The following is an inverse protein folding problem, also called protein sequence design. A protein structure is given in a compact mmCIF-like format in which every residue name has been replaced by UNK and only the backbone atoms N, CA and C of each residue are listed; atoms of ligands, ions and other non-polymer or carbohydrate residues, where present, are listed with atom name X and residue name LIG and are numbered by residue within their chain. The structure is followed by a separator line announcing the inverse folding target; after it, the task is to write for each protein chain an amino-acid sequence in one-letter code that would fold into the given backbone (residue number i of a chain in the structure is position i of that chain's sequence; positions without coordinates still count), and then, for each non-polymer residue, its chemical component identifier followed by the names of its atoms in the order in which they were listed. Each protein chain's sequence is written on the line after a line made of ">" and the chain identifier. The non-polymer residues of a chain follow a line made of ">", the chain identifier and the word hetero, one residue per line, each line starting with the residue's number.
data_IF_951866538176
#
_entry.id   IF_951866538176
#
_cell.length_a   1.000
_cell.length_b   1.000
_cell.length_c   1.000
_cell.angle_alpha   90.00
_cell.angle_beta   90.00
_cell.angle_gamma   90.00
#
_symmetry.space_group_name_H-M   'P 1'
#
loop_
_entity.id
_entity.type
_entity.pdbx_description
1 polymer ?
#
# COMPACT_ATOMS: atom_id res chain seq x y z
N UNK A 1 -15.20 -13.18 -18.67
CA UNK A 1 -15.17 -12.30 -17.56
C UNK A 1 -16.73 -11.22 -17.24
N UNK A 2 -18.01 -11.72 -16.36
CA UNK A 2 -18.62 -10.58 -16.29
C UNK A 2 -18.07 -9.64 -16.03
N UNK A 3 -18.06 -8.56 -15.90
CA UNK A 3 -17.59 -7.41 -15.13
C UNK A 3 -18.96 -7.04 -14.25
N UNK A 4 -18.92 -7.23 -13.01
CA UNK A 4 -19.83 -6.88 -11.87
C UNK A 4 -19.62 -5.47 -11.76
N UNK A 5 -20.46 -4.75 -12.11
CA UNK A 5 -20.32 -3.23 -11.84
C UNK A 5 -20.53 -3.47 -10.24
N UNK A 6 -19.37 -2.87 -10.05
CA UNK A 6 -18.95 -2.95 -8.71
C UNK A 6 -19.72 -1.33 -8.33
N UNK A 7 -20.67 -0.99 -7.79
CA UNK A 7 -21.05 0.60 -7.19
C UNK A 7 -20.24 0.79 -6.43
N UNK A 8 -19.10 1.77 -6.71
CA UNK A 8 -18.36 2.71 -6.43
C UNK A 8 -18.82 3.53 -5.34
N UNK A 9 -18.91 3.49 -4.11
CA UNK A 9 -19.29 4.39 -3.08
C UNK A 9 -18.49 5.38 -2.65
N UNK A 10 -17.80 5.97 -2.05
CA UNK A 10 -16.76 7.48 -1.16
C UNK A 10 -16.65 6.53 0.02
N UNK A 11 -17.36 6.01 0.99
CA UNK A 11 -17.57 4.62 1.51
C UNK A 11 -16.71 4.21 1.29
N UNK A 12 -16.55 3.28 -0.08
CA UNK A 12 -16.20 2.17 -0.72
C UNK A 12 -14.66 2.42 -0.52
N UNK A 13 -14.91 3.66 -1.25
CA UNK A 13 -13.46 4.41 -1.56
C UNK A 13 -12.37 4.62 -0.27
N UNK A 14 -12.60 5.10 0.69
CA UNK A 14 -12.55 5.13 1.84
C UNK A 14 -11.95 3.69 2.89
N UNK A 15 -12.38 2.66 2.27
CA UNK A 15 -12.19 1.56 3.04
C UNK A 15 -10.80 1.14 2.03
N UNK A 16 -11.29 0.99 0.74
CA UNK A 16 -10.09 0.42 0.20
C UNK A 16 -8.87 1.59 0.38
N UNK A 17 -8.66 2.65 0.28
CA UNK A 17 -7.78 3.17 0.89
C UNK A 17 -6.74 2.93 1.99
N UNK A 18 -7.64 2.90 2.71
CA UNK A 18 -7.37 2.73 4.15
C UNK A 18 -6.80 1.08 4.35
N UNK A 19 -7.19 0.01 3.77
CA UNK A 19 -6.53 -1.13 3.67
C UNK A 19 -5.00 -0.87 2.95
N UNK A 20 -4.86 -0.40 1.45
CA UNK A 20 -3.92 -0.07 0.90
C UNK A 20 -2.79 0.80 2.00
N UNK A 21 -3.36 1.72 2.68
CA UNK A 21 -2.43 2.21 3.82
C UNK A 21 -1.74 1.39 4.63
N UNK A 22 -2.52 0.33 4.86
CA UNK A 22 -2.11 -0.76 6.32
C UNK A 22 -1.27 -1.65 5.33
N UNK A 23 -1.79 -2.35 4.16
CA UNK A 23 -1.00 -2.67 3.83
C UNK A 23 0.77 -2.28 3.02
N UNK A 24 0.69 -1.23 3.21
CA UNK A 24 2.47 -0.08 3.20
C UNK A 24 3.10 -0.58 3.98
N UNK A 25 1.98 -0.39 5.03
CA UNK A 25 2.93 -0.10 6.42
C UNK A 25 3.35 -1.75 7.02
N UNK A 26 2.27 -2.86 6.63
CA UNK A 26 2.58 -4.20 6.78
C UNK A 26 3.54 -4.66 5.79
N UNK A 27 3.60 -4.16 4.66
CA UNK A 27 5.01 -4.51 3.57
C UNK A 27 6.40 -4.18 4.38
N UNK A 28 6.25 -2.56 5.07
CA UNK A 28 7.65 -2.51 5.53
C UNK A 28 8.11 -2.99 6.45
N UNK A 29 7.04 -3.45 7.17
CA UNK A 29 7.49 -3.92 8.88
C UNK A 29 8.04 -5.83 8.63
N UNK A 30 7.22 -6.55 7.49
CA UNK A 30 7.52 -7.68 6.77
C UNK A 30 8.82 -7.96 5.96
N UNK A 31 9.42 -6.49 5.44
CA UNK A 31 10.46 -6.32 4.82
C UNK A 31 11.51 -6.34 6.24
N UNK A 32 11.76 -5.22 6.95
CA UNK A 32 12.05 -5.00 7.99
C UNK A 32 12.74 -6.53 9.11
N UNK A 33 12.01 -7.24 9.13
CA UNK A 33 11.80 -8.29 10.12
C UNK A 33 12.99 -9.32 9.97
N UNK A 34 13.56 -9.99 9.04
CA UNK A 34 14.98 -10.58 9.17
C UNK A 34 15.92 -9.46 9.00
N UNK A 35 16.15 -8.28 9.18
CA UNK A 35 17.23 -7.37 9.33
C UNK A 35 18.52 -7.82 10.17
N UNK A 36 19.28 -7.98 9.57
CA UNK A 36 20.55 -8.58 10.23
C UNK A 36 20.66 -10.27 10.29
N UNK A 37 19.92 -11.02 10.16
CA UNK A 37 20.16 -12.39 9.60
C UNK A 37 21.84 -12.78 9.56
N UNK A 38 22.15 -11.95 8.26
CA UNK A 38 23.36 -11.97 7.87
C UNK A 38 24.03 -12.22 8.55
N UNK A 39 24.20 -11.31 9.54
CA UNK A 39 25.50 -10.50 10.27
C UNK A 39 25.52 -11.88 11.85
N UNK A 40 24.25 -12.12 12.31
CA UNK A 40 24.08 -13.51 13.15
C UNK A 40 24.88 -14.59 12.81
N UNK A 41 24.39 -14.85 11.59
CA UNK A 41 24.96 -16.17 10.72
C UNK A 41 26.57 -15.51 11.01
N UNK A 42 27.06 -14.89 10.77
CA UNK A 42 29.04 -14.46 10.49
C UNK A 42 29.07 -14.62 11.97
N UNK A 43 28.35 -14.15 12.89
CA UNK A 43 28.86 -14.27 14.22
C UNK A 43 28.82 -15.69 15.22
N UNK A 44 27.91 -16.20 14.14
CA UNK A 44 27.65 -17.83 15.42
C UNK A 44 28.42 -19.24 14.60
N UNK A 45 28.64 -18.75 13.21
CA UNK A 45 29.21 -20.08 12.55
C UNK A 45 30.60 -19.83 11.95
N UNK A 46 31.31 -18.39 12.00
CA UNK A 46 32.66 -17.63 11.50
C UNK A 46 32.53 -17.56 10.24
N UNK A 47 34.17 -18.11 9.52
CA UNK A 47 34.12 -18.21 8.64
C UNK A 47 33.55 -19.43 7.73
N UNK A 48 33.20 -20.17 7.94
CA UNK A 48 32.40 -21.76 7.34
C UNK A 48 31.39 -21.12 6.86
N UNK A 49 31.02 -20.02 7.62
CA UNK A 49 29.68 -19.85 7.08
C UNK A 49 29.84 -18.26 6.12
N UNK A 50 30.69 -17.56 6.02
CA UNK A 50 31.25 -16.53 5.43
C UNK A 50 29.93 -16.29 3.94
N UNK A 51 30.08 -17.32 2.98
CA UNK A 51 29.61 -17.41 1.80
C UNK A 51 27.83 -17.83 1.91
N UNK A 52 27.17 -18.07 2.72
CA UNK A 52 26.30 -18.28 3.18
C UNK A 52 25.41 -17.03 3.45
N UNK A 53 26.09 -16.50 4.58
CA UNK A 53 26.36 -14.91 5.28
C UNK A 53 26.23 -14.34 3.73
N UNK A 54 26.96 -14.10 2.77
CA UNK A 54 27.05 -13.34 1.95
C UNK A 54 26.14 -13.16 1.06
N UNK A 55 24.92 -14.29 0.45
CA UNK A 55 24.19 -14.47 -0.31
C UNK A 55 22.72 -14.24 0.46
N UNK A 56 22.98 -14.57 1.88
CA UNK A 56 21.25 -14.07 2.55
C UNK A 56 21.46 -12.69 2.81
N UNK A 57 22.74 -11.55 2.82
CA UNK A 57 22.74 -9.98 2.71
C UNK A 57 22.41 -10.17 1.26
N UNK A 58 22.66 -10.30 0.10
CA UNK A 58 22.27 -9.77 -0.76
C UNK A 58 20.60 -10.26 -1.36
N UNK A 59 20.32 -11.55 -0.89
CA UNK A 59 18.59 -11.76 -0.87
C UNK A 59 17.80 -10.68 0.11
N UNK A 60 18.51 -10.38 1.57
CA UNK A 60 18.20 -9.30 2.06
C UNK A 60 18.01 -7.80 1.00
N UNK A 61 18.97 -7.52 0.71
CA UNK A 61 19.06 -6.13 -0.16
C UNK A 61 17.83 -6.62 -1.17
N UNK A 62 17.75 -7.53 -2.17
CA UNK A 62 16.59 -7.48 -2.90
C UNK A 62 15.31 -7.66 -2.35
N UNK A 63 15.33 -8.13 -1.49
CA UNK A 63 13.45 -8.00 -0.57
C UNK A 63 13.44 -6.63 0.54
N UNK A 64 14.39 -5.88 0.17
CA UNK A 64 14.40 -4.43 0.74
C UNK A 64 13.78 -3.93 -0.89
N UNK A 65 14.15 -3.69 -1.05
CA UNK A 65 14.00 -3.10 -2.54
C UNK A 65 12.45 -3.37 -3.24
N UNK A 66 12.37 -4.70 -2.94
CA UNK A 66 11.25 -4.97 -3.59
C UNK A 66 9.91 -4.86 -2.67
N UNK A 67 10.28 -4.67 -0.92
CA UNK A 67 9.28 -4.13 -0.34
C UNK A 67 8.93 -2.88 -0.52
N UNK A 68 10.32 -1.94 -0.44
CA UNK A 68 9.94 -0.52 -0.83
C UNK A 68 9.05 0.16 -2.19
N UNK A 69 9.42 -0.93 -3.18
CA UNK A 69 8.41 -0.51 -4.02
C UNK A 69 6.80 -1.18 -3.60
N UNK A 70 6.65 -2.18 -3.00
CA UNK A 70 5.32 -2.54 -3.49
C UNK A 70 4.90 -1.48 -1.76
N UNK A 71 5.45 -0.87 -0.62
CA UNK A 71 4.78 0.35 -0.21
C UNK A 71 4.90 1.35 -0.22
N UNK A 72 5.69 1.01 -1.08
CA UNK A 72 5.10 2.95 -2.61
C UNK A 72 4.15 2.72 -2.81
N UNK A 73 3.82 1.93 -3.74
CA UNK A 73 2.30 1.29 -4.60
C UNK A 73 1.54 1.18 -3.82
N UNK A 74 1.48 0.74 -2.65
CA UNK A 74 0.31 0.77 -1.81
C UNK A 74 -0.20 2.00 -1.23
N UNK A 75 1.01 2.80 -0.79
CA UNK A 75 0.82 4.47 -0.80
C UNK A 75 -0.14 5.21 -1.54
N UNK A 76 0.59 4.68 -2.72
CA UNK A 76 -0.37 5.74 -4.15
C UNK A 76 -1.19 5.44 -4.07
N UNK A 77 -2.05 4.18 -4.11
CA UNK A 77 -3.03 3.75 -4.34
C UNK A 77 -3.79 4.05 -3.12
N UNK A 78 -3.50 4.32 -2.16
CA UNK A 78 -4.34 4.96 -1.14
C UNK A 78 -4.48 6.58 -1.03
N UNK A 79 -3.68 6.95 -1.33
CA UNK A 79 -3.91 8.49 -2.37
C UNK A 79 -4.69 8.86 -3.15
N UNK A 80 -4.47 8.30 -4.54
CA UNK A 80 -5.56 8.24 -5.39
C UNK A 80 -6.77 7.94 -4.73
N UNK A 81 -7.20 6.89 -4.15
CA UNK A 81 -8.44 6.40 -3.65
C UNK A 81 -9.10 7.51 -2.79
N UNK A 82 -8.60 8.21 -1.87
CA UNK A 82 -8.89 9.52 -1.22
C UNK A 82 -9.26 10.75 -2.19
N UNK A 83 -8.21 10.65 -2.98
CA UNK A 83 -8.70 11.99 -3.59
C UNK A 83 -10.00 11.50 -4.77
N UNK A 84 -10.02 10.10 -5.44
CA UNK A 84 -11.59 9.78 -5.64
C UNK A 84 -12.80 10.31 -5.03
N UNK A 85 -12.68 10.05 -3.65
CA UNK A 85 -13.94 10.05 -2.77
C UNK A 85 -13.99 11.42 -2.50
N UNK A 86 -12.86 12.22 -2.64
CA UNK A 86 -13.14 13.70 -2.33
C UNK A 86 -13.65 13.88 -3.65
N UNK A 87 -13.56 13.67 -5.07
CA UNK A 87 -13.91 14.02 -5.99
C UNK A 87 -15.52 13.55 -6.09
N UNK A 88 -15.52 12.83 -5.81
CA UNK A 88 -17.23 12.19 -6.45
C UNK A 88 -17.92 12.91 -5.04
N UNK A 89 -17.72 13.29 -3.28
CA UNK A 89 -18.14 14.22 -2.75
C UNK A 89 -18.43 15.56 -3.09
N UNK A 90 -17.45 15.64 -3.68
CA UNK A 90 -17.77 17.17 -4.43
C UNK A 90 -18.99 17.58 -5.43
N UNK A 91 -18.30 16.16 -6.59
CA UNK A 91 -19.59 16.27 -7.58
C UNK A 91 -20.90 15.82 -7.38
N UNK A 92 -20.99 15.12 -6.08
CA UNK A 92 -22.43 14.75 -5.28
C UNK A 92 -23.05 16.12 -4.77
N UNK A 93 -22.31 16.86 -4.24
CA UNK A 93 -22.80 18.62 -3.54
C UNK A 93 -22.92 19.09 -4.69
N UNK A 94 -22.28 19.27 -5.93
CA UNK A 94 -22.54 20.30 -6.68
C UNK A 94 -23.84 19.77 -7.51
N UNK A 95 -23.82 18.56 -7.57
CA UNK A 95 -25.01 18.03 -8.48
C UNK A 95 -26.30 18.65 -7.22
N UNK A 96 -26.67 18.06 -6.07
CA UNK A 96 -27.82 18.04 -5.05
C UNK A 96 -28.03 19.98 -5.03
N UNK A 97 -26.67 20.93 -4.86
CA UNK A 97 -27.00 21.76 -4.66
C UNK A 97 -27.99 22.66 -6.30
N UNK A 98 -27.69 22.35 -7.52
CA UNK A 98 -27.89 22.26 -8.56
C UNK A 98 -29.74 22.01 -8.33
N UNK A 99 -29.69 20.79 -8.30
CA UNK A 99 -31.08 20.43 -8.08
C UNK A 99 -32.02 20.94 -7.22
N UNK A 100 -31.27 21.58 -5.94
CA UNK A 100 -31.73 22.25 -5.30
C UNK A 100 -32.10 23.84 -5.29
N UNK A 101 -31.66 24.05 -6.95
CA UNK A 101 -31.92 25.51 -7.09
C UNK A 101 -32.87 25.35 -8.34
N UNK A 102 -32.79 24.45 -8.46
CA UNK A 102 -33.99 23.84 -9.94
C UNK A 102 -35.28 23.04 -9.12
N UNK A 103 -35.19 22.81 -7.91
CA UNK A 103 -36.74 22.46 -7.89
C UNK A 103 -37.09 23.48 -6.62
N UNK A 104 -36.69 24.89 -6.35
CA UNK A 104 -36.76 25.53 -5.38
C UNK A 104 -38.22 26.88 -6.31
N UNK A 105 -39.54 26.61 -6.08
CA UNK A 105 -40.48 27.51 -6.43
C UNK A 105 -40.21 29.03 -7.49
#
# INVERSE_FOLDING_TARGET
>A
MSRHTVQVTTGHLRELAAKHGQAATDVTAATDAPAGVDSRIRRSHGAVAWATAAAVGEIQRARIAAGQGMAGECGALCGHLITAARRYEDTDHESGADLGRRLRP
#
